data_IF_514796197951
#
_entry.id   IF_514796197951
#
_cell.length_a   1.000
_cell.length_b   1.000
_cell.length_c   1.000
_cell.angle_alpha   90.00
_cell.angle_beta   90.00
_cell.angle_gamma   90.00
#
_symmetry.space_group_name_H-M   'P 1'
#
loop_
_entity.id
_entity.type
_entity.pdbx_description
1 polymer ?
#
# COMPACT_ATOMS: atom_id res chain seq x y z
N UNK A 1 12.77 -12.91 25.47
CA UNK A 1 12.93 -11.60 25.39
C UNK A 1 12.22 -11.21 24.65
N UNK A 2 11.14 -10.86 24.69
CA UNK A 2 9.98 -10.15 23.41
C UNK A 2 10.67 -8.47 23.28
N UNK A 3 11.47 -8.04 22.59
CA UNK A 3 11.85 -6.38 22.40
C UNK A 3 10.27 -5.64 22.47
N UNK A 4 9.98 -4.79 22.85
CA UNK A 4 8.35 -4.08 22.62
C UNK A 4 8.86 -3.30 21.40
N UNK A 5 8.17 -3.21 20.40
CA UNK A 5 8.23 -2.82 19.38
C UNK A 5 7.40 -1.42 19.64
N UNK A 6 7.91 -0.31 20.40
CA UNK A 6 7.21 0.95 20.75
C UNK A 6 6.19 1.22 19.55
N UNK A 7 4.92 1.41 19.79
CA UNK A 7 4.22 1.58 18.51
C UNK A 7 4.50 2.96 17.71
N UNK A 8 4.56 3.33 16.73
CA UNK A 8 5.27 4.51 16.39
C UNK A 8 3.77 5.70 16.59
N UNK A 9 4.28 6.61 17.41
CA UNK A 9 3.70 7.70 17.18
C UNK A 9 2.82 8.60 16.46
N UNK A 10 1.89 8.46 16.13
CA UNK A 10 1.62 9.34 14.69
C UNK A 10 2.18 11.38 14.66
N UNK A 11 2.59 11.44 13.79
CA UNK A 11 2.61 13.15 13.78
C UNK A 11 1.71 13.89 13.26
N UNK A 12 1.35 14.48 14.61
CA UNK A 12 0.14 15.59 14.71
C UNK A 12 0.27 15.90 13.33
N UNK A 13 1.07 16.70 12.98
CA UNK A 13 1.30 17.21 11.77
C UNK A 13 0.36 16.39 10.31
N UNK A 14 0.50 15.31 10.07
CA UNK A 14 0.41 14.64 8.78
C UNK A 14 -0.85 14.26 9.61
N UNK A 15 -1.18 13.70 10.70
CA UNK A 15 -2.86 13.61 10.87
C UNK A 15 -3.69 14.58 11.18
N UNK A 16 -3.02 16.01 11.09
CA UNK A 16 -3.72 17.52 10.73
C UNK A 16 -4.42 17.41 9.66
N UNK A 17 -3.04 16.99 8.31
CA UNK A 17 -3.17 17.10 7.09
C UNK A 17 -4.41 16.23 6.64
N UNK A 18 -4.41 14.60 6.97
CA UNK A 18 -5.58 13.74 6.59
C UNK A 18 -7.00 14.36 7.10
N UNK A 19 -6.93 14.96 8.38
CA UNK A 19 -8.14 15.16 8.63
C UNK A 19 -8.38 16.46 7.63
N UNK A 20 -8.10 17.68 7.51
CA UNK A 20 -8.27 18.67 6.43
C UNK A 20 -8.71 17.81 4.84
N UNK A 21 -7.67 16.84 4.47
CA UNK A 21 -8.30 16.49 3.15
C UNK A 21 -9.65 15.71 3.31
N UNK A 22 -10.04 14.81 4.48
CA UNK A 22 -10.75 14.35 4.09
C UNK A 22 -12.08 14.81 5.05
N UNK A 23 -12.19 15.59 5.73
CA UNK A 23 -12.83 16.26 6.83
C UNK A 23 -14.53 16.90 5.96
N UNK A 24 -14.41 17.47 4.80
CA UNK A 24 -15.21 17.92 4.03
C UNK A 24 -15.62 16.86 3.25
N UNK A 25 -15.68 15.83 2.40
CA UNK A 25 -15.59 14.55 1.75
C UNK A 25 -17.49 13.65 2.02
N UNK A 26 -18.15 14.73 1.33
CA UNK A 26 -19.76 13.52 1.42
C UNK A 26 -19.86 12.48 1.70
N UNK A 27 -18.44 11.42 0.68
CA UNK A 27 -18.79 9.95 0.62
C UNK A 27 -17.82 9.31 1.42
N UNK A 28 -16.84 10.12 2.22
CA UNK A 28 -16.17 9.71 3.35
C UNK A 28 -17.03 8.21 4.21
N UNK A 29 -15.71 7.30 4.34
CA UNK A 29 -16.74 6.07 5.43
C UNK A 29 -16.17 6.93 6.40
N UNK A 30 -17.39 6.66 7.39
CA UNK A 30 -16.81 6.96 9.17
C UNK A 30 -15.84 5.90 9.79
N UNK A 31 -15.05 6.42 10.40
CA UNK A 31 -13.60 5.66 11.25
C UNK A 31 -14.30 4.43 11.49
N UNK A 32 -13.41 3.16 11.09
CA UNK A 32 -13.56 2.06 11.79
C UNK A 32 -13.53 1.84 13.03
N UNK A 33 -12.88 2.88 13.75
CA UNK A 33 -12.73 3.43 15.01
C UNK A 33 -11.50 1.80 16.13
N UNK A 34 -10.50 2.65 17.45
CA UNK A 34 -9.78 1.95 17.86
C UNK A 34 -9.73 0.14 18.49
N UNK A 35 -11.33 0.02 18.30
CA UNK A 35 -11.64 -1.43 19.08
C UNK A 35 -11.11 -2.20 17.33
N UNK A 36 -11.45 -1.73 16.01
CA UNK A 36 -11.74 -2.48 14.98
C UNK A 36 -10.05 -2.68 14.45
N UNK A 37 -9.38 -1.41 14.63
CA UNK A 37 -8.14 -1.82 14.10
C UNK A 37 -7.44 -2.50 15.37
N UNK A 38 -7.69 -2.78 16.43
CA UNK A 38 -6.82 -3.22 17.84
C UNK A 38 -7.12 -4.92 17.02
N UNK A 39 -8.45 -4.99 17.41
CA UNK A 39 -8.96 -6.91 16.34
C UNK A 39 -8.39 -7.13 15.16
N UNK A 40 -8.45 -6.25 14.29
CA UNK A 40 -7.25 -6.64 13.24
C UNK A 40 -6.02 -6.85 13.60
N UNK A 41 -5.28 -5.70 13.65
CA UNK A 41 -3.60 -5.87 14.10
C UNK A 41 -3.68 -7.04 15.19
N UNK A 42 -4.59 -7.99 15.69
CA UNK A 42 -4.28 -8.71 16.82
C UNK A 42 -4.76 -10.19 16.34
N UNK A 43 -5.55 -10.41 14.66
CA UNK A 43 -6.07 -11.28 14.22
C UNK A 43 -4.70 -11.41 13.48
N UNK A 44 -4.18 -10.60 12.86
CA UNK A 44 -3.08 -10.68 11.62
C UNK A 44 -1.69 -10.59 12.21
N UNK A 45 -1.36 -10.48 13.04
CA UNK A 45 -0.18 -10.40 14.19
C UNK A 45 0.99 -9.21 13.97
N UNK A 46 0.21 -8.05 13.21
CA UNK A 46 1.03 -6.97 12.75
C UNK A 46 0.40 -5.42 13.84
N UNK A 47 1.08 -4.45 13.27
CA UNK A 47 0.67 -3.34 13.83
C UNK A 47 0.71 -2.44 12.06
N UNK A 48 -0.45 -1.54 12.27
CA UNK A 48 -0.22 -0.85 11.36
C UNK A 48 0.53 0.67 11.22
N UNK A 49 0.75 0.96 9.98
CA UNK A 49 1.41 1.87 10.40
C UNK A 49 1.15 3.15 10.53
N UNK A 50 1.73 4.05 11.58
CA UNK A 50 0.87 5.63 11.36
C UNK A 50 1.77 6.41 9.95
N UNK A 51 0.94 7.33 9.74
CA UNK A 51 -0.07 7.80 9.93
C UNK A 51 -1.51 6.95 9.60
N UNK A 52 -0.97 5.85 8.88
CA UNK A 52 -2.49 5.02 8.39
C UNK A 52 -3.82 4.65 9.49
N UNK A 53 -3.17 4.19 10.54
CA UNK A 53 -3.63 3.74 11.35
C UNK A 53 -4.48 4.51 12.82
N UNK A 54 -3.85 5.61 12.74
CA UNK A 54 -4.72 6.75 13.49
C UNK A 54 -6.16 7.16 12.47
N UNK A 55 -5.39 7.12 11.06
CA UNK A 55 -6.64 7.53 9.66
C UNK A 55 -7.70 6.60 10.13
N UNK A 56 -8.03 5.21 9.83
CA UNK A 56 -8.82 4.49 9.77
C UNK A 56 -9.36 4.41 11.25
N UNK A 57 -8.51 4.65 12.42
CA UNK A 57 -9.21 4.97 13.70
C UNK A 57 -10.37 6.24 14.22
N UNK A 58 -10.17 7.14 13.56
CA UNK A 58 -10.33 8.47 14.40
C UNK A 58 -10.97 9.41 12.47
N UNK A 59 -10.38 9.24 11.35
CA UNK A 59 -10.78 10.37 10.55
C UNK A 59 -11.63 9.30 9.43
N UNK A 60 -11.12 8.54 8.43
CA UNK A 60 -11.52 8.19 7.72
C UNK A 60 -11.59 6.77 7.70
N UNK A 61 -12.46 5.74 7.34
CA UNK A 61 -12.40 3.98 7.08
C UNK A 61 -12.21 3.76 5.43
N UNK A 62 -12.45 4.82 4.42
CA UNK A 62 -12.69 4.84 3.09
C UNK A 62 -13.20 5.99 2.60
N UNK A 63 -13.17 6.18 0.96
CA UNK A 63 -13.65 6.80 0.29
C UNK A 63 -13.99 6.26 -0.95
N UNK A 64 -15.27 6.91 -1.66
CA UNK A 64 -15.99 6.11 -3.08
C UNK A 64 -15.29 6.88 -3.90
N UNK A 65 -14.98 8.35 -3.81
CA UNK A 65 -13.59 8.73 -4.99
C UNK A 65 -12.55 9.50 -4.25
N UNK A 66 -11.91 8.54 -4.73
CA UNK A 66 -10.40 9.86 -4.42
C UNK A 66 -9.35 8.35 -3.79
N UNK A 67 -7.99 9.06 -3.18
CA UNK A 67 -6.85 7.97 -3.61
C UNK A 67 -7.43 6.82 -3.29
N UNK A 68 -7.16 5.93 -4.31
CA UNK A 68 -5.64 6.17 -5.39
C UNK A 68 -6.42 6.93 -6.67
N UNK A 69 -7.66 5.96 -7.49
CA UNK A 69 -8.72 7.01 -8.32
C UNK A 69 -9.95 5.99 -8.18
N UNK A 70 -10.56 5.54 -8.23
CA UNK A 70 -11.83 4.49 -7.74
C UNK A 70 -11.76 4.48 -6.42
N UNK A 71 -11.28 5.32 -5.32
CA UNK A 71 -11.59 5.13 -4.21
C UNK A 71 -10.60 4.50 -2.96
N UNK A 72 -10.46 4.78 -2.08
CA UNK A 72 -9.91 4.11 -0.59
C UNK A 72 -11.02 2.91 -0.07
N UNK A 73 -10.56 1.84 -0.08
CA UNK A 73 -10.84 0.83 0.60
C UNK A 73 -11.57 0.87 1.85
N UNK A 74 -11.98 0.24 2.68
CA UNK A 74 -12.02 0.12 4.02
C UNK A 74 -10.69 -0.83 4.54
N UNK A 75 -10.25 -1.09 5.19
CA UNK A 75 -9.23 -1.47 5.48
C UNK A 75 -9.24 -2.73 5.91
N UNK A 76 -10.47 -3.68 6.14
CA UNK A 76 -9.98 -5.05 5.87
C UNK A 76 -11.05 -5.78 4.76
N UNK A 77 -11.09 -4.88 3.63
CA UNK A 77 -11.78 -4.86 2.81
C UNK A 77 -10.65 -5.04 1.15
N UNK A 78 -10.90 -5.78 -0.06
CA UNK A 78 -10.30 -6.64 -0.79
C UNK A 78 -11.09 -5.80 -2.02
N UNK A 79 -10.77 -5.61 -2.83
CA UNK A 79 -11.63 -4.97 -4.07
C UNK A 79 -12.34 -5.90 -4.81
N UNK A 80 -13.33 -5.45 -5.48
CA UNK A 80 -14.29 -7.02 -6.15
C UNK A 80 -13.46 -7.76 -7.13
N UNK A 81 -12.40 -7.28 -7.72
CA UNK A 81 -11.53 -8.09 -8.91
C UNK A 81 -10.33 -8.33 -8.39
N UNK A 82 -10.18 -8.19 -7.23
CA UNK A 82 -8.92 -8.95 -6.75
C UNK A 82 -8.74 -10.74 -6.82
N UNK A 83 -10.27 -11.41 -7.20
CA UNK A 83 -10.54 -12.84 -7.04
C UNK A 83 -10.81 -13.22 -6.09
N UNK A 84 -11.57 -14.34 -6.36
CA UNK A 84 -11.59 -15.13 -5.25
C UNK A 84 -11.39 -16.43 -5.01
N UNK A 85 -10.23 -16.49 -5.41
CA UNK A 85 -9.06 -17.67 -5.58
C UNK A 85 -8.18 -17.62 -5.07
N UNK A 86 -7.64 -16.35 -4.94
CA UNK A 86 -6.33 -16.00 -4.27
C UNK A 86 -6.19 -16.48 -2.72
N UNK A 87 -4.88 -16.89 -2.62
CA UNK A 87 -4.82 -17.53 -1.24
C UNK A 87 -5.35 -16.02 0.17
N UNK A 88 -5.33 -16.21 1.07
CA UNK A 88 -5.44 -15.78 2.01
C UNK A 88 -3.79 -14.71 2.29
N UNK A 89 -4.03 -13.31 2.42
CA UNK A 89 -2.61 -12.60 2.20
C UNK A 89 -2.52 -12.20 3.78
N UNK A 90 -0.76 -12.85 3.89
CA UNK A 90 0.42 -13.23 4.66
C UNK A 90 0.43 -11.45 5.22
N UNK A 91 0.06 -10.99 5.84
CA UNK A 91 0.03 -9.52 6.22
C UNK A 91 1.37 -9.32 7.36
N UNK A 92 1.33 -10.61 7.73
CA UNK A 92 2.86 -10.74 8.83
C UNK A 92 4.24 -10.88 8.25
N UNK A 93 4.41 -11.55 6.77
CA UNK A 93 5.17 -11.61 6.45
C UNK A 93 5.40 -10.82 5.71
N UNK A 94 7.23 -10.37 6.00
CA UNK A 94 7.73 -8.80 4.61
C UNK A 94 7.46 -9.01 3.62
N UNK A 95 7.44 -7.92 3.13
CA UNK A 95 6.91 -7.11 2.07
C UNK A 95 8.10 -7.25 1.03
N UNK A 96 8.52 -8.13 -0.07
CA UNK A 96 10.03 -8.72 -0.59
C UNK A 96 10.75 -7.71 -1.14
N UNK A 97 9.73 -6.28 -1.56
CA UNK A 97 10.49 -5.57 -2.32
C UNK A 97 11.19 -3.92 -1.53
N UNK A 98 12.39 -3.85 -1.94
CA UNK A 98 13.38 -2.46 -1.43
C UNK A 98 12.82 -1.72 -2.24
N UNK A 99 12.79 -1.86 -3.97
CA UNK A 99 13.02 -1.13 -4.95
C UNK A 99 11.88 -1.35 -5.84
N UNK A 100 11.83 -0.48 -6.64
CA UNK A 100 10.68 -0.87 -8.27
C UNK A 100 11.53 -2.54 -8.77
N UNK A 101 10.12 -2.99 -8.97
CA UNK A 101 10.72 -4.48 -9.87
C UNK A 101 9.86 -4.43 -11.05
N UNK A 102 10.17 -4.38 -12.45
CA UNK A 102 9.65 -4.53 -13.56
C UNK A 102 9.35 -5.66 -14.17
N UNK A 103 8.45 -6.59 -14.15
CA UNK A 103 9.13 -7.99 -14.24
C UNK A 103 8.51 -8.60 -15.65
N UNK A 104 8.06 -7.60 -16.58
CA UNK A 104 7.08 -7.95 -17.53
C UNK A 104 8.85 -7.32 -18.57
N UNK A 105 9.62 -6.86 -18.16
CA UNK A 105 11.32 -6.20 -18.55
C UNK A 105 11.97 -8.06 -18.26
N UNK A 106 12.03 -8.21 -17.31
CA UNK A 106 12.39 -9.74 -17.40
C UNK A 106 12.33 -10.69 -17.80
N UNK A 107 11.15 -10.80 -18.24
CA UNK A 107 10.81 -11.92 -19.27
C UNK A 107 10.95 -12.03 -20.55
N UNK A 108 11.98 -10.56 -21.16
CA UNK A 108 12.12 -10.64 -22.23
C UNK A 108 13.73 -10.99 -22.67
N UNK A 109 14.47 -11.15 -21.12
CA UNK A 109 15.91 -11.28 -21.12
C UNK A 109 16.86 -12.75 -20.80
N UNK A 110 15.09 -13.72 -21.18
CA UNK A 110 15.28 -15.02 -20.73
C UNK A 110 16.93 -16.00 -20.96
N UNK A 111 17.68 -15.02 -21.81
CA UNK A 111 19.28 -15.94 -21.97
C UNK A 111 20.29 -15.42 -21.14
N UNK A 112 19.85 -15.23 -19.92
CA UNK A 112 20.73 -14.91 -19.00
C UNK A 112 21.05 -16.13 -17.56
N UNK A 113 21.94 -16.29 -17.73
CA UNK A 113 23.17 -17.51 -16.65
C UNK A 113 22.55 -17.12 -15.42
N UNK A 114 22.00 -16.06 -14.91
CA UNK A 114 21.39 -15.95 -13.85
C UNK A 114 19.93 -15.90 -14.03
N UNK A 115 18.96 -15.74 -14.36
CA UNK A 115 17.19 -16.12 -14.64
C UNK A 115 16.46 -16.91 -13.17
N UNK A 116 15.97 -16.39 -13.00
CA UNK A 116 14.86 -17.26 -12.07
C UNK A 116 14.61 -18.64 -12.81
N UNK A 117 14.12 -19.20 -12.06
CA UNK A 117 13.26 -20.60 -12.96
C UNK A 117 11.83 -19.89 -12.73
N UNK A 118 10.99 -20.27 -14.00
CA UNK A 118 9.44 -19.92 -13.84
C UNK A 118 9.17 -20.05 -12.73
N UNK A 119 9.28 -21.39 -11.90
CA UNK A 119 8.82 -21.58 -10.46
C UNK A 119 8.60 -20.49 -9.39
N UNK A 120 10.18 -20.24 -9.83
CA UNK A 120 10.67 -19.19 -8.91
C UNK A 120 10.08 -17.38 -8.93
N UNK A 121 10.25 -17.36 -10.50
CA UNK A 121 9.92 -16.24 -10.49
C UNK A 121 8.17 -15.86 -10.28
N UNK A 122 7.25 -16.98 -10.62
CA UNK A 122 6.07 -16.99 -10.08
C UNK A 122 5.66 -16.75 -8.54
N UNK A 123 6.73 -17.61 -8.15
CA UNK A 123 6.44 -17.65 -6.42
C UNK A 123 7.02 -16.27 -5.70
N UNK A 124 7.72 -15.40 -6.43
CA UNK A 124 8.28 -13.88 -5.97
C UNK A 124 7.17 -13.08 -6.53
N UNK A 125 6.54 -13.41 -7.83
CA UNK A 125 5.82 -12.27 -7.92
C UNK A 125 4.77 -12.67 -7.03
N UNK A 126 4.04 -13.74 -6.84
CA UNK A 126 2.86 -14.02 -6.00
C UNK A 126 3.23 -13.02 -4.55
N UNK A 127 4.44 -13.22 -4.14
CA UNK A 127 4.76 -13.03 -2.62
C UNK A 127 4.32 -11.43 -2.45
N UNK A 128 4.53 -10.32 -3.77
CA UNK A 128 4.46 -9.41 -3.95
C UNK A 128 2.88 -8.80 -3.61
N UNK A 129 2.31 -10.01 -4.42
CA UNK A 129 0.82 -9.50 -4.20
C UNK A 129 0.22 -9.68 -2.87
N UNK A 130 1.03 -10.91 -1.85
CA UNK A 130 0.25 -11.29 -0.81
C UNK A 130 0.56 -11.15 0.62
N UNK A 131 1.93 -10.92 0.49
CA UNK A 131 3.20 -10.52 1.91
C UNK A 131 2.73 -9.24 2.42
N UNK A 132 2.70 -8.72 3.22
CA UNK A 132 3.10 -7.53 4.19
C UNK A 132 2.40 -6.20 3.87
N UNK A 133 1.27 -6.41 3.15
CA UNK A 133 0.67 -5.22 2.41
C UNK A 133 -0.85 -5.55 2.53
N UNK A 134 -1.37 -4.24 2.72
CA UNK A 134 -2.99 -3.89 2.41
C UNK A 134 -3.06 -3.27 1.11
N UNK A 135 -4.23 -3.67 0.90
CA UNK A 135 -5.57 -2.96 -0.92
C UNK A 135 -5.69 -1.82 0.52
N UNK A 136 -5.04 -0.42 -0.61
CA UNK A 136 -5.56 0.73 -0.40
C UNK A 136 -7.03 0.89 -1.34
N UNK A 137 -6.68 0.58 -2.63
CA UNK A 137 -7.74 0.56 -3.44
C UNK A 137 -7.51 -0.23 -5.07
N UNK A 138 -8.07 -0.11 -6.04
CA UNK A 138 -7.79 -0.55 -7.60
C UNK A 138 -7.93 0.72 -8.32
N UNK A 139 -7.10 0.56 -9.30
CA UNK A 139 -7.70 1.69 -10.92
C UNK A 139 -8.14 0.62 -11.95
N UNK A 140 -8.79 -0.40 -11.64
CA UNK A 140 -9.23 -1.28 -12.57
C UNK A 140 -8.45 -2.04 -13.34
N UNK A 141 -8.76 -2.84 -14.12
CA UNK A 141 -7.53 -3.72 -15.00
C UNK A 141 -5.89 -4.08 -14.32
N UNK A 142 -6.58 -5.07 -12.66
CA UNK A 142 -5.08 -5.31 -12.67
C UNK A 142 -4.55 -4.35 -11.64
N UNK A 143 -4.40 -3.29 -11.48
CA UNK A 143 -3.67 -2.52 -11.30
C UNK A 143 -4.35 -1.91 -9.55
N UNK A 144 -3.32 -2.54 -8.97
CA UNK A 144 -4.17 -2.37 -6.82
C UNK A 144 -2.82 -1.31 -6.11
N UNK A 145 -3.48 -0.84 -5.52
CA UNK A 145 -3.11 0.56 -4.43
C UNK A 145 -2.07 -0.57 -3.27
N UNK A 146 -1.36 -0.46 -2.79
CA UNK A 146 -1.02 -0.78 -1.50
C UNK A 146 -0.31 -0.30 -0.83
N UNK A 147 -0.70 -0.51 0.58
CA UNK A 147 0.17 0.00 1.69
C UNK A 147 0.91 -0.89 2.30
N UNK A 148 2.21 -0.93 2.48
CA UNK A 148 3.20 -1.68 2.79
C UNK A 148 2.73 -1.57 4.82
N UNK A 149 2.75 -2.71 5.30
CA UNK A 149 2.35 -2.99 6.55
C UNK A 149 3.61 -3.54 7.40
N UNK A 150 4.72 -4.71 6.88
CA UNK A 150 5.47 -5.13 7.46
C UNK A 150 6.43 -5.25 6.39
N UNK A 151 7.87 -5.01 6.83
CA UNK A 151 8.76 -4.77 5.90
C UNK A 151 9.36 -3.71 5.84
N UNK A 152 10.72 -3.58 5.38
CA UNK A 152 11.65 -2.66 5.13
C UNK A 152 11.11 -1.50 4.71
N UNK A 153 9.71 -1.89 3.68
CA UNK A 153 8.96 -0.21 3.25
C UNK A 153 7.71 0.04 3.72
N UNK A 154 7.72 -0.66 5.00
CA UNK A 154 6.67 -0.29 5.92
C UNK A 154 6.38 1.53 5.94
N UNK A 155 4.86 1.73 5.48
CA UNK A 155 4.28 2.87 5.51
C UNK A 155 4.32 3.61 4.28
N UNK A 156 5.15 2.87 3.04
CA UNK A 156 4.90 3.30 1.94
C UNK A 156 3.48 2.83 1.15
N UNK A 157 3.19 3.74 0.04
CA UNK A 157 2.75 3.15 -0.48
C UNK A 157 3.16 2.16 -1.74
N UNK A 158 2.44 1.65 -2.74
CA UNK A 158 2.95 0.99 -3.99
C UNK A 158 1.63 0.61 -4.88
N UNK A 159 2.36 1.25 -5.72
CA UNK A 159 1.10 0.10 -7.20
C UNK A 159 1.59 -1.25 -7.69
N UNK A 160 1.19 -1.79 -7.64
CA UNK A 160 1.35 -3.45 -8.54
C UNK A 160 0.16 -3.70 -9.10
N UNK A 161 0.32 -4.26 -10.41
CA UNK A 161 0.20 -4.65 -11.40
C UNK A 161 0.41 -5.40 -12.33
N UNK A 162 0.09 -6.22 -13.38
CA UNK A 162 0.38 -7.21 -14.13
C UNK A 162 2.00 -6.85 -14.50
N UNK A 163 2.30 -6.17 -15.04
CA UNK A 163 3.84 -5.62 -15.55
C UNK A 163 4.74 -5.42 -14.18
N UNK A 164 4.44 -4.75 -13.02
CA UNK A 164 5.58 -4.72 -12.07
C UNK A 164 4.79 -4.16 -10.41
N UNK A 165 5.43 -3.84 -9.85
CA UNK A 165 5.87 -3.12 -8.64
C UNK A 165 6.09 -2.04 -8.35
N UNK A 166 5.96 -1.00 -8.16
CA UNK A 166 6.36 0.55 -8.21
C UNK A 166 6.31 1.35 -6.57
N UNK A 167 7.09 1.81 -6.05
CA UNK A 167 6.68 2.55 -4.93
C UNK A 167 6.43 4.12 -5.09
N UNK A 168 5.10 4.92 -4.44
CA UNK A 168 4.81 5.90 -4.46
C UNK A 168 5.61 6.86 -4.92
N UNK A 169 5.87 7.96 -6.25
CA UNK A 169 6.76 8.70 -6.20
C UNK A 169 8.25 8.23 -6.80
N UNK A 170 8.23 6.88 -7.49
CA UNK A 170 8.90 6.59 -8.43
C UNK A 170 9.06 7.65 -9.68
N UNK A 171 10.11 7.59 -9.98
CA UNK A 171 10.51 8.26 -11.35
C UNK A 171 10.47 7.57 -12.72
N UNK A 172 10.72 7.96 -13.49
CA UNK A 172 9.88 7.20 -15.07
C UNK A 172 11.99 5.94 -14.91
N UNK A 173 12.77 7.19 -14.99
CA UNK A 173 14.26 6.10 -14.43
C UNK A 173 13.95 4.88 -13.68
N UNK A 174 13.18 4.67 -12.88
CA UNK A 174 12.55 3.49 -11.56
C UNK A 174 13.16 4.38 -10.14
N UNK A 175 14.06 5.53 -10.19
CA UNK A 175 14.49 6.10 -9.34
C UNK A 175 13.73 6.82 -8.37
N UNK A 176 14.36 6.52 -6.56
CA UNK A 176 13.25 6.93 -5.93
C UNK A 176 13.22 8.10 -5.80
N UNK A 177 12.34 9.28 -5.56
CA UNK A 177 12.37 10.79 -5.54
C UNK A 177 12.63 10.89 -3.65
N UNK A 178 13.73 11.56 -3.81
CA UNK A 178 14.07 11.89 -2.14
C UNK A 178 12.95 12.44 -1.33
N UNK A 179 13.18 11.32 -0.09
CA UNK A 179 11.74 12.10 0.50
C UNK A 179 10.40 10.98 -0.35
N UNK A 180 10.31 9.79 -0.50
CA UNK A 180 9.14 9.09 -0.95
C UNK A 180 8.12 9.08 0.30
N UNK A 181 7.19 10.16 -0.12
CA UNK A 181 6.06 10.00 0.50
C UNK A 181 5.24 8.54 1.30
N UNK A 182 5.16 8.35 2.64
CA UNK A 182 4.18 7.38 3.10
C UNK A 182 2.80 7.63 2.39
N UNK A 183 1.51 6.94 3.07
CA UNK A 183 0.35 7.34 3.11
C UNK A 183 -0.02 8.89 3.05
N UNK A 184 -0.10 9.83 4.40
CA UNK A 184 -0.31 11.05 4.02
C UNK A 184 0.29 11.90 3.29
N UNK A 185 1.36 11.67 2.76
CA UNK A 185 2.25 12.22 1.67
C UNK A 185 1.38 12.39 0.18
N UNK A 186 0.90 10.30 -0.28
CA UNK A 186 0.70 10.28 -1.42
C UNK A 186 -1.05 11.04 -1.03
N UNK A 187 -2.14 10.69 -0.24
CA UNK A 187 -3.25 11.64 0.13
C UNK A 187 -2.70 12.97 -0.04
N UNK A 188 -2.02 13.94 0.57
CA UNK A 188 -1.64 14.84 0.13
C UNK A 188 -1.47 15.26 -1.48
N UNK A 189 -0.40 14.18 -2.02
CA UNK A 189 -0.13 14.44 -3.51
C UNK A 189 -1.44 14.32 -4.48
N UNK A 190 -2.59 13.83 -4.38
CA UNK A 190 -4.00 13.13 -4.89
C UNK A 190 -4.64 14.72 -4.27
N UNK A 191 -4.82 15.11 -2.93
CA UNK A 191 -6.00 16.11 -2.59
C UNK A 191 -5.32 17.08 -3.42
N UNK A 192 -4.17 17.42 -4.27
CA UNK A 192 -3.82 18.50 -4.91
C UNK A 192 -3.88 18.23 -6.31
N UNK A 193 -4.68 17.39 -6.87
CA UNK A 193 -4.54 16.56 -8.73
C UNK A 193 -3.40 16.46 -8.83
N UNK A 194 -2.46 15.91 -8.06
CA UNK A 194 -1.16 15.78 -9.29
C UNK A 194 -1.26 14.41 -9.40
N UNK A 195 -0.93 13.70 -10.60
CA UNK A 195 -0.60 12.27 -11.12
C UNK A 195 0.16 11.63 -10.59
N UNK A 196 0.26 10.60 -9.89
CA UNK A 196 0.80 9.68 -9.93
C UNK A 196 2.26 9.99 -9.71
N UNK A 197 2.40 9.94 -11.03
CA UNK A 197 3.91 9.86 -11.93
C UNK A 197 4.34 11.12 -12.57
N UNK A 198 3.61 12.07 -12.44
CA UNK A 198 3.32 13.34 -13.39
C UNK A 198 4.81 13.96 -13.54
N UNK A 199 4.86 14.64 -12.32
CA UNK A 199 6.29 15.53 -12.04
C UNK A 199 7.48 14.79 -11.46
N UNK A 200 7.70 14.28 -12.66
CA UNK A 200 9.44 13.71 -12.74
C UNK A 200 10.49 14.66 -12.88
#
# INVERSE_FOLDING_TARGET
MMTGMNPETCDPAESATLREIFASRPDAIPPAGWEAVRSFEAEHGIVLPEPYRTFVAEICDGLRAGPPYCGLLPFAQTPSDWGSDRPERLLAEPFPLTAAWLWEEEEEEEDDEGALSEQEFEARVDSVFDHGSLLLGTDSCGMYWHLIVTGPQRGHVWLIDENGAMPFGTRPDTSLMPGTPGFAGSATHWSQGRSWFADA
#
